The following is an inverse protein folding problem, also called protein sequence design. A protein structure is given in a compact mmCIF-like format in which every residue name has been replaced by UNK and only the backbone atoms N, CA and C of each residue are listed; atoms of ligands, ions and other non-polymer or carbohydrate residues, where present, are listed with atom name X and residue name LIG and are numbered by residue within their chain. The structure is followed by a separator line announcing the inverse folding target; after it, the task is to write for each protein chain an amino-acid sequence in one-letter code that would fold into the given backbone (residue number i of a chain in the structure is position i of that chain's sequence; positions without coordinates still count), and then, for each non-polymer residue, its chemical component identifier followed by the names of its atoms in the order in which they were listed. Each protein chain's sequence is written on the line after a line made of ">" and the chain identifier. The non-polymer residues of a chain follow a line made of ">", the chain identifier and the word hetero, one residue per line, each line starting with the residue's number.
data_IF_856104415617
#
_entry.id   IF_856104415617
#
_cell.length_a   1.000
_cell.length_b   1.000
_cell.length_c   1.000
_cell.angle_alpha   90.00
_cell.angle_beta   90.00
_cell.angle_gamma   90.00
#
_symmetry.space_group_name_H-M   'P 1'
#
loop_
_entity.id
_entity.type
_entity.pdbx_description
1 polymer ?
#
# COMPACT_ATOMS: atom_id res chain seq x y z
N UNK A 1 8.21 18.74 -2.00
CA UNK A 1 7.72 20.06 -1.51
C UNK A 1 8.69 21.28 -1.64
N UNK A 2 10.02 21.73 -1.26
CA UNK A 2 10.62 23.01 -1.57
C UNK A 2 10.20 23.27 -2.48
N UNK A 3 9.61 23.01 -3.72
CA UNK A 3 9.61 23.80 -4.58
C UNK A 3 8.36 24.67 -4.60
N UNK A 4 7.01 24.02 -3.90
CA UNK A 4 5.91 25.13 -4.03
C UNK A 4 5.48 26.01 -2.71
N UNK A 5 6.98 25.89 -1.60
CA UNK A 5 6.54 26.48 -0.06
C UNK A 5 6.99 28.24 -0.55
N UNK A 6 7.84 28.35 -1.85
CA UNK A 6 8.57 29.33 -2.35
C UNK A 6 7.39 30.85 -3.41
N UNK A 7 6.70 30.26 -3.83
CA UNK A 7 6.08 30.81 -4.89
C UNK A 7 4.28 31.06 -4.22
N UNK A 8 4.30 32.62 -4.38
CA UNK A 8 2.92 33.37 -4.07
C UNK A 8 1.69 33.03 -4.37
N UNK A 9 2.31 32.79 -5.91
CA UNK A 9 1.09 32.39 -6.41
C UNK A 9 0.26 30.87 -6.54
N UNK A 10 1.16 30.46 -5.64
CA UNK A 10 0.07 29.00 -5.48
C UNK A 10 -0.57 28.86 -4.61
N UNK A 11 -2.20 28.61 -4.82
CA UNK A 11 -3.66 28.26 -3.96
C UNK A 11 -3.40 27.43 -3.05
N UNK A 12 -2.96 27.31 -2.49
CA UNK A 12 -2.90 26.21 -0.58
C UNK A 12 -3.88 25.35 -0.59
N UNK A 13 -5.16 26.47 -0.73
CA UNK A 13 -6.11 25.20 -0.35
C UNK A 13 -6.37 24.65 -1.31
N UNK A 14 -6.46 25.16 -2.54
CA UNK A 14 -6.84 23.89 -4.18
C UNK A 14 -5.48 23.05 -4.17
N UNK A 15 -4.34 22.75 -3.68
CA UNK A 15 -3.18 22.14 -3.10
C UNK A 15 -3.41 20.78 -2.11
N UNK A 16 -4.71 21.90 -1.01
CA UNK A 16 -4.94 21.08 0.28
C UNK A 16 -6.27 20.52 0.30
N UNK A 17 -7.30 20.87 -0.73
CA UNK A 17 -8.82 19.99 -1.72
C UNK A 17 -8.12 19.24 -2.36
N UNK A 18 -7.06 18.95 -3.12
CA UNK A 18 -6.56 17.91 -4.07
C UNK A 18 -5.91 16.68 -3.16
N UNK A 19 -5.18 17.35 -2.01
CA UNK A 19 -4.52 15.98 -1.29
C UNK A 19 -5.98 15.29 -0.49
N UNK A 20 -6.52 16.12 -0.19
CA UNK A 20 -8.03 15.30 0.63
C UNK A 20 -8.79 14.49 -0.20
N UNK A 21 -9.22 15.51 -1.75
CA UNK A 21 -9.74 14.47 -2.34
C UNK A 21 -9.16 13.15 -2.84
N UNK A 22 -7.87 13.42 -2.60
CA UNK A 22 -6.94 12.12 -3.04
C UNK A 22 -6.94 10.90 -1.94
N UNK A 23 -6.89 11.37 -1.50
CA UNK A 23 -6.90 10.60 0.18
C UNK A 23 -8.23 9.66 0.39
N UNK A 24 -9.09 10.48 0.90
CA UNK A 24 -10.93 10.10 0.30
C UNK A 24 -10.73 9.00 -0.34
N UNK A 25 -10.57 8.74 -1.76
CA UNK A 25 -10.72 7.68 -2.94
C UNK A 25 -9.14 6.91 -2.81
N UNK A 26 -8.47 6.98 -2.13
CA UNK A 26 -7.68 5.87 -2.02
C UNK A 26 -8.05 4.77 -0.37
N UNK A 27 -8.61 5.66 0.44
CA UNK A 27 -8.97 5.45 1.05
C UNK A 27 -10.61 4.22 1.22
N UNK A 28 -11.06 4.95 0.21
CA UNK A 28 -12.53 4.30 -0.30
C UNK A 28 -12.27 3.22 -1.04
N UNK A 29 -11.40 3.10 -2.07
CA UNK A 29 -10.51 2.21 -2.83
C UNK A 29 -10.14 0.74 -1.77
N UNK A 30 -9.13 1.33 -0.70
CA UNK A 30 -8.94 0.10 0.32
C UNK A 30 -9.92 -0.59 1.21
N UNK A 31 -11.09 0.23 1.90
CA UNK A 31 -12.11 -0.43 2.33
C UNK A 31 -12.99 -1.49 1.12
N UNK A 32 -13.71 -0.75 0.06
CA UNK A 32 -14.06 -1.89 -0.99
C UNK A 32 -13.18 -3.12 -1.38
N UNK A 33 -11.75 -2.73 -1.18
CA UNK A 33 -10.95 -3.81 -0.87
C UNK A 33 -11.03 -4.99 0.07
N UNK A 34 -11.11 -4.49 1.16
CA UNK A 34 -10.89 -5.29 2.23
C UNK A 34 -13.22 -6.36 2.47
N UNK A 35 -13.62 -5.20 2.09
CA UNK A 35 -14.65 -5.72 1.92
C UNK A 35 -14.75 -7.36 0.89
N UNK A 36 -14.30 -6.67 -0.13
CA UNK A 36 -14.47 -7.78 -1.52
C UNK A 36 -13.88 -9.06 -0.76
N UNK A 37 -12.45 -9.17 -0.46
CA UNK A 37 -11.47 -10.08 -0.15
C UNK A 37 -12.47 -10.79 0.99
N UNK A 38 -12.70 -10.30 2.08
CA UNK A 38 -13.16 -10.88 3.65
C UNK A 38 -14.77 -11.40 2.99
N UNK A 39 -15.60 -10.93 2.01
CA UNK A 39 -17.31 -11.55 1.53
C UNK A 39 -16.57 -12.65 0.33
N UNK A 40 -15.32 -12.33 -0.14
CA UNK A 40 -15.36 -13.79 -1.19
C UNK A 40 -14.99 -15.08 0.34
N UNK A 41 -14.22 -14.81 1.10
CA UNK A 41 -13.31 -15.81 2.07
C UNK A 41 -14.25 -16.32 2.72
N UNK A 42 -15.27 -15.80 3.26
CA UNK A 42 -16.75 -16.31 4.11
C UNK A 42 -17.66 -15.82 3.45
N UNK A 43 -17.97 -16.55 1.74
CA UNK A 43 -18.75 -16.06 1.21
C UNK A 43 -19.80 -17.35 1.51
N UNK A 44 -19.27 -18.39 1.59
CA UNK A 44 -20.41 -19.60 2.05
C UNK A 44 -21.10 -19.78 3.40
N UNK A 45 -20.64 -19.01 4.14
CA UNK A 45 -21.04 -18.89 5.36
C UNK A 45 -22.01 -18.07 5.62
N UNK A 46 -22.57 -18.33 7.22
CA UNK A 46 -24.45 -18.22 7.43
C UNK A 46 -24.00 -16.19 7.91
N UNK A 47 -24.74 -15.50 7.60
CA UNK A 47 -24.86 -14.32 7.30
C UNK A 47 -24.11 -13.22 8.20
N UNK A 48 -24.63 -13.75 9.67
CA UNK A 48 -24.07 -13.35 11.12
C UNK A 48 -22.27 -13.46 11.17
N UNK A 49 -22.08 -14.95 10.82
CA UNK A 49 -20.44 -14.83 10.65
C UNK A 49 -19.88 -13.98 9.63
N UNK A 50 -20.25 -13.92 8.78
CA UNK A 50 -19.89 -13.04 7.63
C UNK A 50 -19.90 -11.78 8.22
N UNK A 51 -21.00 -10.98 9.03
CA UNK A 51 -21.01 -9.77 9.59
C UNK A 51 -19.89 -9.79 10.58
N UNK A 52 -19.64 -10.24 11.36
CA UNK A 52 -18.74 -10.51 12.56
C UNK A 52 -17.39 -10.32 12.25
N UNK A 53 -17.14 -11.47 10.97
CA UNK A 53 -15.62 -11.35 10.38
C UNK A 53 -15.43 -10.13 10.00
N UNK A 54 -16.45 -9.69 8.92
CA UNK A 54 -16.04 -8.33 8.40
C UNK A 54 -15.55 -7.51 9.11
N UNK A 55 -16.72 -7.03 10.20
CA UNK A 55 -16.72 -6.00 11.43
C UNK A 55 -14.98 -6.29 12.33
N UNK A 56 -14.84 -7.83 12.38
CA UNK A 56 -13.40 -7.84 13.27
C UNK A 56 -12.31 -7.93 12.39
N UNK A 57 -12.14 -8.11 11.21
CA UNK A 57 -11.09 -7.84 10.35
C UNK A 57 -11.05 -6.02 9.56
N UNK A 58 -11.79 -5.43 9.49
CA UNK A 58 -12.31 -4.11 9.78
C UNK A 58 -11.77 -3.10 10.54
N UNK A 59 -12.03 -3.88 11.90
CA UNK A 59 -11.34 -2.76 12.87
C UNK A 59 -10.06 -3.90 12.84
N UNK A 60 -9.50 -4.59 12.91
CA UNK A 60 -8.01 -4.76 13.26
C UNK A 60 -7.18 -4.65 12.32
N UNK A 61 -7.61 -4.30 10.64
CA UNK A 61 -6.81 -3.61 9.65
C UNK A 61 -6.82 -2.22 9.74
N UNK A 62 -7.72 -1.39 10.49
CA UNK A 62 -7.76 0.17 11.13
C UNK A 62 -7.13 0.21 11.79
N UNK A 63 -6.67 -0.64 13.07
CA UNK A 63 -5.88 -0.10 14.53
C UNK A 63 -4.28 -0.59 14.09
N UNK A 64 -4.19 -1.65 13.38
CA UNK A 64 -2.90 -2.50 12.84
C UNK A 64 -2.42 -1.42 11.78
N UNK A 65 -3.07 -1.23 10.74
CA UNK A 65 -2.10 0.12 9.76
C UNK A 65 -2.23 0.92 10.70
N UNK A 66 -2.77 1.68 11.00
CA UNK A 66 -2.73 3.04 11.35
C UNK A 66 -1.45 3.05 12.45
N UNK A 67 -1.73 2.34 13.25
CA UNK A 67 -1.01 2.05 14.64
C UNK A 67 0.38 1.94 13.95
N UNK A 68 0.34 0.73 13.26
CA UNK A 68 2.43 0.34 12.82
C UNK A 68 2.79 2.01 12.00
N UNK A 69 1.72 2.73 10.60
CA UNK A 69 2.22 4.29 10.55
C UNK A 69 2.38 4.73 11.76
N UNK A 70 1.81 5.36 12.92
CA UNK A 70 2.02 6.01 14.05
C UNK A 70 3.53 5.47 14.69
N UNK A 71 3.59 4.61 14.81
CA UNK A 71 4.88 3.19 15.25
C UNK A 71 6.12 4.04 14.34
N UNK A 72 6.27 4.14 13.28
CA UNK A 72 7.19 4.62 12.12
C UNK A 72 7.32 6.37 12.46
N UNK A 73 6.32 6.69 12.59
CA UNK A 73 6.54 8.34 12.85
C UNK A 73 6.97 8.52 14.05
N UNK A 74 6.34 7.84 15.15
CA UNK A 74 7.18 7.71 16.35
C UNK A 74 8.40 7.86 16.73
N UNK A 75 9.05 6.20 15.74
CA UNK A 75 10.52 6.65 15.45
C UNK A 75 11.40 7.35 14.82
N UNK A 76 10.75 7.85 13.87
CA UNK A 76 11.37 8.83 13.37
C UNK A 76 11.61 10.68 14.79
N UNK A 77 10.24 10.49 15.19
CA UNK A 77 10.35 11.40 16.57
C UNK A 77 11.21 11.64 17.02
N UNK A 78 11.53 10.33 17.43
CA UNK A 78 12.52 9.96 18.67
C UNK A 78 13.97 9.50 18.42
N UNK A 79 13.86 9.97 16.67
CA UNK A 79 15.51 9.38 16.60
C UNK A 79 15.93 11.39 16.49
N UNK A 80 14.78 11.89 16.12
CA UNK A 80 15.15 13.68 16.52
C UNK A 80 15.33 13.84 18.47
N UNK A 81 14.63 13.44 18.68
CA UNK A 81 14.98 13.38 20.17
C UNK A 81 16.18 13.26 20.99
N UNK A 82 17.09 11.85 20.16
CA UNK A 82 17.93 11.58 20.96
C UNK A 82 19.53 12.07 19.72
N UNK A 83 19.00 13.11 18.85
CA UNK A 83 20.27 13.74 18.90
C UNK A 83 20.49 15.20 19.90
N UNK A 84 19.60 15.45 20.31
CA UNK A 84 20.23 16.63 21.46
C UNK A 84 20.54 17.80 21.18
N UNK A 85 20.08 19.07 22.13
CA UNK A 85 21.36 20.55 22.07
C UNK A 85 22.01 19.95 22.26
N UNK A 86 23.43 20.08 20.77
CA UNK A 86 24.59 20.26 20.51
C UNK A 86 25.34 21.27 21.54
N UNK A 87 25.69 20.37 22.77
CA UNK A 87 26.46 21.67 23.14
C UNK A 87 28.29 21.94 22.59
N UNK A 88 28.12 23.27 22.04
CA UNK A 88 29.41 23.25 21.31
C UNK A 88 31.11 22.89 22.46
N UNK A 89 31.01 22.34 23.20
CA UNK A 89 31.76 22.02 24.36
C UNK A 89 32.27 20.06 24.08
N UNK A 90 31.50 19.54 23.30
CA UNK A 90 31.86 18.26 23.57
C UNK A 90 31.83 17.93 21.76
N UNK A 91 32.47 18.41 21.13
CA UNK A 91 32.66 17.66 19.87
C UNK A 91 33.04 16.54 19.62
N UNK A 92 33.60 15.77 20.56
CA UNK A 92 34.50 14.78 20.51
C UNK A 92 34.16 13.36 20.08
N UNK A 93 32.54 13.09 21.35
CA UNK A 93 32.52 12.04 20.75
C UNK A 93 30.87 11.81 20.83
N UNK A 94 30.43 11.29 19.25
CA UNK A 94 28.98 10.89 18.92
C UNK A 94 28.76 9.94 19.68
N UNK A 95 27.49 10.08 21.04
CA UNK A 95 27.60 9.17 21.82
C UNK A 95 26.33 7.47 20.99
N UNK A 96 26.86 6.60 21.37
CA UNK A 96 25.99 5.09 20.98
C UNK A 96 24.70 6.18 20.40
N UNK A 97 23.92 6.53 21.42
CA UNK A 97 22.58 7.33 21.34
C UNK A 97 22.14 8.10 20.65
N UNK A 98 23.37 8.62 19.90
CA UNK A 98 23.33 10.00 19.05
C UNK A 98 23.41 9.31 17.47
N UNK A 99 24.34 8.51 17.41
CA UNK A 99 24.80 7.78 16.31
C UNK A 99 23.45 6.64 16.08
N UNK A 100 22.47 6.26 16.59
CA UNK A 100 21.30 5.73 16.54
C UNK A 100 20.32 6.84 16.11
N UNK A 101 20.21 7.68 16.89
CA UNK A 101 19.21 8.91 16.47
C UNK A 101 19.19 9.15 15.08
N UNK A 102 20.84 9.47 14.37
CA UNK A 102 20.73 10.01 13.27
C UNK A 102 20.34 9.05 12.03
N UNK A 103 20.84 7.93 12.66
CA UNK A 103 20.45 6.26 11.45
C UNK A 103 19.10 6.56 11.42
N UNK A 104 18.40 6.58 12.29
CA UNK A 104 16.94 6.87 12.32
C UNK A 104 16.39 7.61 11.29
N UNK A 105 16.85 8.91 11.77
CA UNK A 105 16.41 10.35 10.77
C UNK A 105 16.71 9.88 9.44
N UNK A 106 17.79 9.33 9.03
CA UNK A 106 18.55 8.94 7.39
C UNK A 106 17.40 8.43 7.17
N UNK A 107 17.34 7.05 7.77
CA UNK A 107 16.07 6.01 7.48
C UNK A 107 15.10 6.41 7.47
N UNK A 108 14.16 7.33 8.21
CA UNK A 108 12.48 7.41 7.72
C UNK A 108 12.44 7.85 6.50
N UNK A 109 12.91 8.98 5.45
CA UNK A 109 12.46 9.15 4.15
C UNK A 109 12.68 8.30 2.99
N UNK A 110 13.67 6.75 3.46
CA UNK A 110 13.64 6.01 2.34
C UNK A 110 12.88 5.05 3.19
N UNK A 111 12.35 4.66 4.41
CA UNK A 111 11.55 3.98 4.56
C UNK A 111 9.82 4.47 4.32
N UNK A 112 9.55 6.13 4.31
CA UNK A 112 8.47 6.25 3.45
C UNK A 112 8.62 6.30 2.20
N UNK A 113 9.71 6.25 1.91
CA UNK A 113 9.51 5.89 0.18
C UNK A 113 9.58 4.34 -0.16
N UNK A 114 10.15 3.85 0.42
CA UNK A 114 9.55 2.43 0.18
C UNK A 114 8.44 2.02 0.90
N UNK A 115 7.79 2.41 1.49
CA UNK A 115 6.14 1.96 1.76
C UNK A 115 5.33 2.61 1.10
N UNK A 116 5.76 3.65 0.05
CA UNK A 116 5.09 4.25 -1.26
C UNK A 116 4.85 3.43 -2.29
N UNK A 117 6.08 2.48 -2.71
CA UNK A 117 6.34 1.65 -3.52
C UNK A 117 5.35 0.51 -3.42
N UNK A 118 5.97 -0.02 -2.11
CA UNK A 118 5.26 -1.33 -1.55
C UNK A 118 3.85 -1.25 -1.48
N UNK A 119 2.85 -0.08 -1.19
CA UNK A 119 1.88 0.00 -1.19
C UNK A 119 1.19 0.03 -2.41
N UNK A 120 2.35 0.44 -3.75
CA UNK A 120 1.70 0.64 -4.62
C UNK A 120 1.56 -0.61 -5.46
N UNK A 121 2.32 -1.53 -5.20
CA UNK A 121 2.81 -3.12 -5.21
C UNK A 121 1.42 -3.82 -5.05
N UNK A 122 1.85 -3.53 -3.37
CA UNK A 122 0.34 -3.95 -3.00
C UNK A 122 -0.97 -3.93 -3.42
N UNK A 123 -1.50 -2.80 -3.54
CA UNK A 123 -2.84 -2.77 -4.51
C UNK A 123 -2.51 -3.39 -5.71
N UNK A 124 -1.54 -3.43 -6.50
CA UNK A 124 -1.86 -3.89 -7.75
C UNK A 124 -1.59 -5.78 -7.52
N UNK A 125 -1.32 -5.74 -6.48
CA UNK A 125 -1.31 -7.93 -6.34
C UNK A 125 -2.96 -7.92 -5.59
N UNK A 126 -3.30 -7.51 -4.95
CA UNK A 126 -4.35 -7.43 -4.54
C UNK A 126 -5.74 -7.15 -5.25
N UNK A 127 -5.57 -6.37 -6.09
CA UNK A 127 -6.40 -5.64 -7.29
C UNK A 127 -6.43 -6.84 -8.19
N UNK A 128 -5.72 -7.25 -8.60
CA UNK A 128 -5.22 -8.85 -9.47
C UNK A 128 -5.87 -10.10 -9.04
N UNK A 129 -5.67 -9.94 -8.05
CA UNK A 129 -6.53 -10.85 -6.90
C UNK A 129 -7.71 -10.99 -7.05
N UNK A 130 -8.74 -9.79 -7.14
CA UNK A 130 -10.11 -9.37 -6.48
C UNK A 130 -10.44 -9.90 -8.60
N UNK A 131 -9.59 -9.60 -9.21
CA UNK A 131 -10.11 -9.85 -10.82
C UNK A 131 -10.23 -11.63 -10.79
N UNK A 132 -8.78 -12.37 -10.66
CA UNK A 132 -8.92 -13.54 -11.00
C UNK A 132 -9.52 -14.34 -10.44
N UNK A 133 -10.40 -14.03 -8.70
CA UNK A 133 -11.09 -14.49 -7.77
C UNK A 133 -13.11 -14.49 -8.46
N UNK A 134 -13.00 -12.99 -9.23
CA UNK A 134 -14.25 -12.50 -9.64
C UNK A 134 -14.45 -13.11 -11.24
N UNK A 135 -13.31 -13.59 -12.07
CA UNK A 135 -13.29 -14.07 -13.45
C UNK A 135 -13.07 -15.06 -13.56
N UNK A 136 -13.92 -16.27 -13.73
CA UNK A 136 -13.41 -17.76 -14.26
C UNK A 136 -12.43 -18.14 -15.27
N UNK A 137 -12.72 -17.17 -16.01
CA UNK A 137 -11.45 -17.87 -16.83
C UNK A 137 -10.16 -17.35 -16.35
N UNK A 138 -9.69 -16.29 -15.88
CA UNK A 138 -8.68 -16.23 -15.59
C UNK A 138 -8.18 -16.71 -13.76
N UNK A 139 -8.94 -17.25 -13.60
CA UNK A 139 -9.05 -17.89 -12.51
C UNK A 139 -8.30 -19.44 -12.80
N UNK A 140 -9.06 -20.35 -13.76
CA UNK A 140 -8.52 -21.05 -14.59
C UNK A 140 -7.16 -21.32 -15.32
N UNK A 141 -6.73 -20.11 -15.41
CA UNK A 141 -5.70 -19.43 -16.86
C UNK A 141 -4.39 -19.40 -15.48
N UNK A 142 -4.70 -18.96 -14.02
CA UNK A 142 -3.78 -18.65 -13.03
C UNK A 142 -3.79 -20.46 -12.68
N UNK A 143 -4.79 -20.85 -12.58
CA UNK A 143 -4.49 -22.17 -11.90
C UNK A 143 -3.70 -23.38 -12.41
N UNK A 144 -3.82 -23.35 -14.29
CA UNK A 144 -2.96 -24.49 -15.14
C UNK A 144 -1.14 -23.63 -14.86
N UNK A 145 -0.84 -22.66 -14.18
CA UNK A 145 0.20 -22.41 -14.74
C UNK A 145 0.69 -22.73 -12.91
N UNK A 146 -0.42 -22.65 -11.65
CA UNK A 146 -0.03 -22.84 -9.89
C UNK A 146 0.08 -24.32 -9.85
N UNK A 147 -0.60 -25.04 -10.56
CA UNK A 147 -0.97 -26.44 -10.22
C UNK A 147 -0.14 -27.55 -10.51
N UNK A 148 0.65 -27.34 -11.55
CA UNK A 148 2.20 -28.31 -11.76
C UNK A 148 3.53 -27.97 -10.61
N UNK A 149 3.01 -26.85 -10.51
CA UNK A 149 4.00 -25.70 -9.47
C UNK A 149 3.82 -26.07 -8.18
N UNK A 150 2.72 -26.79 -7.64
CA UNK A 150 2.31 -26.73 -6.39
C UNK A 150 2.83 -28.38 -6.23
N UNK A 151 3.09 -29.10 -7.31
CA UNK A 151 2.95 -31.05 -7.39
C UNK A 151 4.78 -31.04 -7.28
N UNK A 152 5.40 -30.13 -7.20
CA UNK A 152 7.05 -30.28 -7.50
C UNK A 152 7.28 -30.53 -5.81
N UNK A 153 8.51 -31.35 -5.57
CA UNK A 153 8.60 -31.94 -4.10
C UNK A 153 9.18 -30.50 -3.39
N UNK A 154 9.43 -30.76 -2.06
CA UNK A 154 9.70 -29.64 -1.19
C UNK A 154 9.76 -28.57 -1.26
N UNK A 155 9.88 -27.59 -2.53
CA UNK A 155 10.04 -26.16 -2.99
C UNK A 155 8.64 -26.19 -3.44
N UNK A 156 7.69 -26.76 -3.84
CA UNK A 156 6.33 -26.62 -4.58
C UNK A 156 5.59 -25.75 -4.39
N UNK A 157 5.08 -25.89 -2.83
CA UNK A 157 4.53 -24.59 -2.37
C UNK A 157 4.84 -23.48 -2.13
N UNK A 158 6.04 -23.43 -1.91
CA UNK A 158 6.58 -21.65 -2.11
C UNK A 158 6.80 -21.50 -3.44
N UNK A 159 7.15 -22.08 -4.41
CA UNK A 159 7.06 -21.70 -5.51
C UNK A 159 5.50 -21.68 -6.16
N UNK A 160 4.44 -22.25 -6.13
CA UNK A 160 3.20 -21.90 -6.36
C UNK A 160 2.78 -20.47 -5.89
N UNK A 161 3.24 -20.17 -4.59
CA UNK A 161 2.63 -19.27 -3.30
C UNK A 161 3.32 -17.78 -4.49
N UNK A 162 4.54 -17.83 -4.87
CA UNK A 162 5.51 -17.08 -6.06
C UNK A 162 4.65 -16.75 -7.10
N UNK A 163 4.64 -17.83 -7.27
CA UNK A 163 3.96 -17.80 -9.40
C UNK A 163 2.14 -17.00 -9.09
N UNK A 164 1.76 -17.34 -8.09
CA UNK A 164 0.18 -16.95 -7.72
C UNK A 164 0.60 -15.45 -7.33
N UNK A 165 1.00 -15.31 -6.54
CA UNK A 165 1.94 -13.24 -6.18
C UNK A 165 2.22 -12.58 -7.76
N UNK A 166 2.79 -13.42 -8.41
CA UNK A 166 3.44 -12.71 -9.33
C UNK A 166 2.42 -12.45 -10.51
N UNK A 167 1.74 -13.59 -10.77
CA UNK A 167 0.24 -13.54 -11.63
C UNK A 167 -0.74 -12.40 -11.18
N UNK A 168 -1.12 -12.72 -9.89
CA UNK A 168 -1.91 -11.67 -9.48
C UNK A 168 -1.31 -9.92 -9.85
N UNK A 169 -0.30 -9.72 -9.39
CA UNK A 169 0.23 -8.36 -9.37
C UNK A 169 0.15 -8.42 -11.38
N UNK A 170 0.83 -9.45 -12.25
CA UNK A 170 0.51 -8.74 -13.55
C UNK A 170 -0.88 -8.47 -14.16
N UNK A 171 -1.42 -9.81 -13.38
CA UNK A 171 -3.33 -9.42 -13.77
C UNK A 171 -3.75 -7.79 -13.49
N UNK A 172 -3.36 -7.31 -12.28
CA UNK A 172 -3.83 -6.20 -11.74
C UNK A 172 -2.61 -4.96 -12.39
N UNK A 173 -1.52 -5.46 -12.84
CA UNK A 173 -0.98 -4.24 -13.80
C UNK A 173 -1.42 -4.12 -15.03
N UNK A 174 -1.62 -5.34 -16.12
CA UNK A 174 -2.58 -5.73 -17.00
C UNK A 174 -4.01 -4.62 -16.90
N UNK A 175 -4.73 -4.86 -15.83
CA UNK A 175 -6.20 -4.36 -15.63
C UNK A 175 -5.69 -2.59 -15.60
N UNK A 176 -5.03 -2.31 -14.52
CA UNK A 176 -5.10 -1.43 -14.39
C UNK A 176 -4.00 -0.30 -15.46
N UNK A 177 -3.55 -0.98 -16.20
CA UNK A 177 -3.14 -0.38 -17.43
C UNK A 177 -4.06 -0.01 -18.17
N UNK A 178 -5.11 -1.29 -18.53
CA UNK A 178 -6.32 -1.22 -19.64
C UNK A 178 -7.05 0.26 -19.43
N UNK A 179 -7.57 0.14 -17.77
CA UNK A 179 -8.45 1.07 -17.26
C UNK A 179 -7.59 2.59 -17.53
N UNK A 180 -6.48 2.48 -17.46
CA UNK A 180 -6.20 3.91 -17.91
C UNK A 180 -5.98 4.01 -19.08
N UNK A 181 -5.91 3.63 -19.67
CA UNK A 181 -6.09 3.88 -21.35
C UNK A 181 -7.40 4.54 -22.00
N UNK A 182 -8.30 3.31 -21.36
CA UNK A 182 -9.53 3.75 -21.55
C UNK A 182 -9.92 4.50 -20.89
N UNK A 183 -9.98 5.58 -19.53
CA UNK A 183 -10.24 6.69 -19.00
C UNK A 183 -9.43 7.91 -19.55
N UNK A 184 -7.89 7.76 -19.90
CA UNK A 184 -7.47 8.85 -20.83
C UNK A 184 -7.78 8.59 -22.38
N UNK A 185 -8.32 7.51 -22.72
CA UNK A 185 -9.01 8.12 -24.09
C UNK A 185 -10.24 8.40 -24.39
N UNK A 186 -10.92 8.79 -23.46
CA UNK A 186 -12.66 8.90 -22.75
C UNK A 186 -11.95 10.39 -22.93
N UNK A 187 -11.44 10.60 -22.07
CA UNK A 187 -10.89 12.17 -21.25
C UNK A 187 -10.50 12.48 -22.83
N UNK A 188 -10.06 12.34 -24.10
CA UNK A 188 -9.55 13.20 -24.90
C UNK A 188 -10.31 12.93 -26.08
N UNK A 189 -11.48 12.23 -25.87
CA UNK A 189 -12.48 12.29 -26.85
C UNK A 189 -13.28 13.20 -26.07
N UNK A 190 -13.97 13.11 -24.93
CA UNK A 190 -14.68 13.96 -24.33
C UNK A 190 -14.05 15.56 -24.81
N UNK A 191 -12.96 15.93 -25.17
CA UNK A 191 -12.96 17.20 -25.39
C UNK A 191 -12.72 17.97 -24.22
N UNK A 192 -11.87 17.47 -23.07
CA UNK A 192 -11.71 18.28 -21.86
C UNK A 192 -10.12 18.79 -21.99
N UNK A 193 -9.81 20.57 -22.28
CA UNK A 193 -8.67 21.40 -21.92
C UNK A 193 -8.25 20.88 -20.47
#
# INVERSE_FOLDING_TARGET
>A
LGKALVDPQVDMVAVEKKKIRGAIRTDFILSAEIVVITLGTVASSPFVTRLSVLVAISMLMTVGVYGLVAGIVKLDDLGRRMMGPVDESSAAAFTFRQRLGYGLILASPYLMKFLSVAGTAAMFLVGGGILRHGLPPLHHAVEAVVHPLAEMDMAGGLLAGLAQMLLDALIGILAGTVCLLLVTGVQRLRGRK
#
